data_IF_088848949895
#
_entry.id   IF_088848949895
#
_cell.length_a   1.000
_cell.length_b   1.000
_cell.length_c   1.000
_cell.angle_alpha   90.00
_cell.angle_beta   90.00
_cell.angle_gamma   90.00
#
_symmetry.space_group_name_H-M   'P 1'
#
loop_
_entity.id
_entity.type
_entity.pdbx_description
1 polymer ?
#
# COMPACT_ATOMS: atom_id res chain seq x y z
N UNK A 1 15.11 -21.15 15.63
CA UNK A 1 15.38 -21.72 13.80
C UNK A 1 14.41 -21.24 12.78
N UNK A 2 13.95 -19.68 13.04
CA UNK A 2 13.36 -19.11 12.27
C UNK A 2 13.38 -19.14 10.75
N UNK A 3 12.56 -19.74 10.32
CA UNK A 3 12.79 -19.85 8.22
C UNK A 3 11.97 -18.63 8.46
N UNK A 4 12.76 -17.52 8.07
CA UNK A 4 12.13 -16.15 7.28
C UNK A 4 12.22 -16.77 5.96
N UNK A 5 11.20 -16.73 5.05
CA UNK A 5 10.71 -17.52 3.84
C UNK A 5 10.97 -16.14 3.32
N UNK A 6 12.04 -15.91 2.46
CA UNK A 6 12.91 -14.89 1.75
C UNK A 6 11.67 -14.34 0.72
N UNK A 7 10.91 -13.42 0.82
CA UNK A 7 10.14 -12.60 -0.37
C UNK A 7 10.78 -12.41 -1.76
N UNK A 8 10.57 -14.17 -2.00
CA UNK A 8 11.28 -13.61 -3.74
C UNK A 8 10.15 -13.09 -4.39
N UNK A 9 10.38 -11.90 -5.12
CA UNK A 9 9.20 -11.52 -5.85
C UNK A 9 9.17 -12.20 -7.26
N UNK A 10 8.17 -13.38 -7.00
CA UNK A 10 7.94 -14.09 -8.01
C UNK A 10 7.33 -13.41 -9.17
N UNK A 11 8.14 -13.45 -10.39
CA UNK A 11 8.02 -12.74 -12.01
C UNK A 11 7.13 -13.87 -12.25
N UNK A 12 5.60 -13.47 -12.72
CA UNK A 12 4.84 -14.60 -13.12
C UNK A 12 5.03 -13.61 -14.80
N UNK A 13 5.12 -15.03 -15.52
CA UNK A 13 5.19 -14.28 -17.46
C UNK A 13 3.90 -14.47 -17.67
N UNK A 14 4.06 -14.32 -19.25
CA UNK A 14 2.29 -13.99 -19.54
C UNK A 14 1.31 -15.15 -19.93
N UNK A 15 1.77 -16.48 -19.62
CA UNK A 15 0.95 -17.43 -19.76
C UNK A 15 0.40 -17.99 -18.14
N UNK A 16 1.30 -17.43 -16.98
CA UNK A 16 0.78 -17.52 -15.59
C UNK A 16 -0.24 -16.59 -15.47
N UNK A 17 0.20 -14.80 -15.93
CA UNK A 17 -0.87 -14.06 -15.93
C UNK A 17 -2.21 -14.69 -16.37
N UNK A 18 -2.61 -15.15 -17.79
CA UNK A 18 -3.24 -15.80 -17.95
C UNK A 18 -4.16 -16.59 -16.90
N UNK A 19 -3.62 -17.82 -16.95
CA UNK A 19 -3.95 -18.47 -15.78
C UNK A 19 -4.55 -17.78 -15.02
N UNK A 20 -4.02 -16.70 -13.98
CA UNK A 20 -4.19 -16.23 -12.84
C UNK A 20 -5.83 -15.43 -13.15
N UNK A 21 -5.87 -15.32 -14.29
CA UNK A 21 -6.89 -14.14 -14.87
C UNK A 21 -8.39 -15.20 -14.77
N UNK A 22 -7.73 -16.60 -15.51
CA UNK A 22 -8.64 -17.86 -15.80
C UNK A 22 -9.67 -18.17 -14.14
N UNK A 23 -8.62 -18.46 -13.56
CA UNK A 23 -8.67 -18.76 -11.82
C UNK A 23 -9.80 -17.75 -11.17
N UNK A 24 -9.19 -16.93 -11.54
CA UNK A 24 -10.12 -15.26 -10.81
C UNK A 24 -11.33 -15.28 -12.20
N UNK A 25 -11.87 -15.75 -13.09
CA UNK A 25 -13.19 -15.65 -13.42
C UNK A 25 -13.65 -16.39 -12.46
N UNK A 26 -12.83 -17.33 -12.54
CA UNK A 26 -14.27 -18.77 -11.97
C UNK A 26 -14.47 -18.34 -10.51
N UNK A 27 -13.87 -17.70 -9.76
CA UNK A 27 -14.19 -17.06 -7.88
C UNK A 27 -14.35 -16.25 -8.36
N UNK A 28 -14.59 -15.28 -9.37
CA UNK A 28 -15.44 -13.77 -8.76
C UNK A 28 -16.54 -13.37 -7.86
N UNK A 29 -17.58 -14.14 -7.89
CA UNK A 29 -18.63 -14.64 -7.44
C UNK A 29 -18.36 -14.94 -6.20
N UNK A 30 -17.53 -15.42 -5.20
CA UNK A 30 -16.74 -16.11 -4.66
C UNK A 30 -16.76 -14.86 -3.66
N UNK A 31 -15.80 -14.52 -4.22
CA UNK A 31 -14.98 -13.24 -3.56
C UNK A 31 -15.62 -12.18 -3.46
N UNK A 32 -16.44 -11.69 -4.13
CA UNK A 32 -17.53 -10.51 -3.98
C UNK A 32 -18.47 -11.27 -3.15
N UNK A 33 -18.99 -12.57 -2.49
CA UNK A 33 -20.08 -12.37 -2.03
C UNK A 33 -19.70 -12.64 -0.40
N UNK A 34 -18.52 -12.72 -0.25
CA UNK A 34 -17.99 -12.69 1.39
C UNK A 34 -16.98 -11.89 1.64
N UNK A 35 -17.11 -10.98 2.87
CA UNK A 35 -16.04 -9.60 3.16
C UNK A 35 -14.64 -10.27 3.47
N UNK A 36 -14.90 -12.10 4.33
CA UNK A 36 -13.76 -12.44 4.82
C UNK A 36 -13.18 -13.77 3.67
N UNK A 37 -12.56 -13.09 2.54
CA UNK A 37 -12.34 -14.15 1.33
C UNK A 37 -10.97 -14.80 1.49
N UNK A 38 -10.87 -14.55 3.00
CA UNK A 38 -9.01 -15.04 2.66
C UNK A 38 -9.08 -16.57 2.37
N UNK A 39 -10.34 -17.37 2.60
CA UNK A 39 -9.78 -18.79 2.27
C UNK A 39 -10.48 -19.39 1.02
N UNK A 40 -11.38 -17.97 0.54
CA UNK A 40 -11.24 -18.51 -1.46
C UNK A 40 -10.11 -18.09 -2.14
N UNK A 41 -8.79 -16.74 -1.25
CA UNK A 41 -7.87 -16.77 -2.24
C UNK A 41 -6.79 -18.04 -2.16
N UNK A 42 -6.98 -18.56 -0.58
CA UNK A 42 -6.25 -19.48 -0.78
C UNK A 42 -6.74 -21.16 -1.70
N UNK A 43 -7.92 -20.94 -1.64
CA UNK A 43 -8.59 -22.23 -2.29
C UNK A 43 -7.68 -21.66 -3.97
N UNK A 44 -8.16 -20.35 -4.88
CA UNK A 44 -7.37 -19.90 -5.46
C UNK A 44 -5.77 -20.38 -6.07
N UNK A 45 -5.42 -20.25 -4.81
CA UNK A 45 -3.99 -20.57 -4.77
C UNK A 45 -3.69 -22.20 -5.45
N UNK A 46 -4.19 -22.70 -4.53
CA UNK A 46 -4.45 -24.37 -4.77
C UNK A 46 -4.84 -24.93 -5.94
N UNK A 47 -5.79 -24.28 -6.50
CA UNK A 47 -5.82 -24.48 -8.23
C UNK A 47 -4.87 -24.07 -8.97
N UNK A 48 -4.13 -22.94 -8.77
CA UNK A 48 -3.24 -22.19 -9.87
C UNK A 48 -2.26 -23.16 -9.68
N UNK A 49 -1.47 -23.74 -8.19
CA UNK A 49 -0.83 -24.67 -7.96
C UNK A 49 -0.67 -25.82 -8.80
N UNK A 50 -1.95 -26.47 -8.91
CA UNK A 50 -2.37 -27.90 -9.22
C UNK A 50 -2.67 -27.77 -10.93
N UNK A 51 -3.38 -26.73 -11.28
CA UNK A 51 -3.35 -26.69 -12.53
C UNK A 51 -1.74 -25.83 -13.67
N UNK A 52 -1.22 -25.17 -12.94
CA UNK A 52 -0.43 -24.34 -13.70
C UNK A 52 0.68 -24.13 -13.10
N UNK A 53 0.91 -25.49 -11.92
CA UNK A 53 2.40 -25.84 -11.30
C UNK A 53 2.82 -23.95 -10.40
N UNK A 54 2.13 -23.12 -10.56
CA UNK A 54 2.30 -21.62 -9.82
C UNK A 54 2.22 -21.97 -8.65
N UNK A 55 3.18 -21.53 -7.69
CA UNK A 55 3.16 -21.31 -6.26
C UNK A 55 2.82 -20.01 -6.20
N UNK A 56 1.39 -19.42 -5.47
CA UNK A 56 1.64 -18.50 -4.85
C UNK A 56 0.96 -18.39 -3.51
N UNK A 57 1.07 -17.46 -2.62
CA UNK A 57 0.73 -17.24 -1.68
C UNK A 57 -0.76 -16.55 -1.07
N UNK A 58 -1.67 -16.79 -0.37
CA UNK A 58 -2.97 -16.15 -0.94
C UNK A 58 -2.47 -13.73 -0.78
N UNK A 59 -1.55 -13.52 0.36
CA UNK A 59 -0.98 -12.24 0.14
C UNK A 59 -0.73 -12.12 -1.34
N UNK A 60 0.13 -12.89 -2.13
CA UNK A 60 0.78 -12.51 -2.82
C UNK A 60 -0.88 -12.32 -4.09
N UNK A 61 -1.31 -13.42 -4.34
CA UNK A 61 -2.44 -13.37 -5.07
C UNK A 61 -3.54 -12.12 -4.77
N UNK A 62 -3.38 -11.87 -3.93
CA UNK A 62 -4.95 -10.58 -3.30
C UNK A 62 -3.72 -9.45 -3.76
N UNK A 63 -2.47 -9.17 -3.90
CA UNK A 63 -1.93 -7.88 -4.18
C UNK A 63 -1.81 -8.22 -6.07
N UNK A 64 -2.00 -9.33 -7.04
CA UNK A 64 -2.00 -9.54 -8.47
C UNK A 64 -2.75 -8.90 -8.56
N UNK A 65 -4.19 -9.39 -8.25
CA UNK A 65 -5.44 -9.34 -8.34
C UNK A 65 -5.81 -7.76 -8.14
N UNK A 66 -4.96 -6.77 -7.60
CA UNK A 66 -5.24 -5.56 -7.02
C UNK A 66 -4.69 -4.73 -8.13
N UNK A 67 -3.52 -5.21 -8.38
CA UNK A 67 -2.37 -4.91 -9.82
C UNK A 67 -2.82 -4.99 -10.63
N UNK A 68 -3.92 -5.76 -11.14
CA UNK A 68 -4.56 -6.28 -12.26
C UNK A 68 -6.02 -5.07 -12.51
N UNK A 69 -6.46 -5.43 -11.79
CA UNK A 69 -7.80 -4.51 -11.09
C UNK A 69 -7.09 -2.69 -11.41
N UNK A 70 -6.35 -2.43 -10.81
CA UNK A 70 -5.79 -0.91 -11.12
C UNK A 70 -4.91 -0.39 -12.43
N UNK A 71 -4.13 -1.16 -13.13
CA UNK A 71 -4.04 -1.43 -14.17
C UNK A 71 -5.22 -1.21 -15.00
N UNK A 72 -6.43 -2.18 -15.72
CA UNK A 72 -7.17 -2.09 -15.79
C UNK A 72 -8.11 -0.89 -15.91
N UNK A 73 -8.23 -0.08 -14.79
CA UNK A 73 -9.09 0.98 -14.65
C UNK A 73 -8.34 1.99 -15.57
N UNK A 74 -6.82 1.98 -14.91
CA UNK A 74 -6.02 3.09 -15.52
C UNK A 74 -6.17 2.82 -17.14
N UNK A 75 -6.01 1.81 -17.77
CA UNK A 75 -6.27 1.54 -19.01
C UNK A 75 -7.76 2.06 -19.36
N UNK A 76 -8.50 1.71 -18.91
CA UNK A 76 -10.35 2.15 -19.05
C UNK A 76 -10.44 3.51 -19.56
N UNK A 77 -9.52 4.10 -17.97
CA UNK A 77 -9.69 5.28 -18.54
C UNK A 77 -8.93 6.17 -19.51
N UNK A 78 -7.54 5.83 -19.81
CA UNK A 78 -7.31 6.20 -21.50
C UNK A 78 -8.02 6.04 -22.61
N UNK A 79 -8.87 4.74 -22.89
CA UNK A 79 -9.56 4.33 -23.82
C UNK A 79 -10.69 5.57 -24.33
N UNK A 80 -11.46 6.22 -22.75
CA UNK A 80 -12.22 7.13 -22.66
C UNK A 80 -13.91 6.51 -23.06
N UNK A 81 -14.44 7.83 -23.21
CA UNK A 81 -16.35 7.47 -23.15
C UNK A 81 -16.03 7.52 -24.79
N UNK A 82 -15.83 8.11 -25.97
CA UNK A 82 -15.62 7.98 -27.57
C UNK A 82 -14.63 6.88 -28.31
N UNK A 83 -14.36 6.15 -26.76
CA UNK A 83 -13.92 4.40 -27.57
C UNK A 83 -12.63 4.74 -28.71
N UNK A 84 -12.14 5.59 -27.82
CA UNK A 84 -10.64 5.60 -28.31
C UNK A 84 -9.48 4.43 -28.74
N UNK A 85 -8.28 4.92 -28.69
CA UNK A 85 -7.27 3.97 -29.16
C UNK A 85 -7.17 2.74 -27.80
N UNK A 86 -7.66 1.41 -28.78
CA UNK A 86 -7.88 0.05 -28.08
C UNK A 86 -6.64 0.49 -27.25
N UNK A 87 -6.84 -0.37 -26.17
CA UNK A 87 -5.36 -0.83 -24.97
C UNK A 87 -4.69 -1.83 -25.49
N UNK A 88 -3.07 -1.17 -25.29
CA UNK A 88 -2.04 -1.90 -25.69
C UNK A 88 -1.38 -2.96 -25.09
N UNK A 89 -2.16 -3.37 -23.22
CA UNK A 89 -2.33 -3.96 -22.76
C UNK A 89 -3.31 -5.60 -23.11
N UNK A 90 -2.25 -6.65 -23.20
CA UNK A 90 -2.16 -7.69 -23.90
C UNK A 90 -3.59 -8.26 -22.46
N UNK A 91 -3.90 -8.12 -21.66
CA UNK A 91 -4.63 -9.06 -20.75
C UNK A 91 -6.21 -7.71 -20.50
N UNK A 92 -6.39 -6.63 -20.70
CA UNK A 92 -7.39 -6.02 -20.86
C UNK A 92 -8.43 -6.86 -21.32
N UNK A 93 -8.91 -7.39 -22.36
CA UNK A 93 -9.85 -7.55 -22.99
C UNK A 93 -10.47 -8.95 -22.02
N UNK A 94 -9.54 -9.62 -21.30
CA UNK A 94 -9.90 -10.98 -19.96
C UNK A 94 -10.47 -10.12 -18.85
N UNK A 95 -9.65 -9.03 -18.33
CA UNK A 95 -9.70 -8.76 -17.16
C UNK A 95 -11.04 -8.21 -17.34
N UNK A 96 -11.34 -7.31 -18.61
CA UNK A 96 -12.85 -6.62 -18.63
C UNK A 96 -14.03 -7.82 -18.81
N UNK A 97 -13.53 -8.76 -19.17
CA UNK A 97 -14.46 -9.47 -19.20
C UNK A 97 -14.83 -10.20 -17.70
N UNK A 98 -13.60 -10.25 -16.88
CA UNK A 98 -14.01 -10.79 -15.72
C UNK A 98 -14.75 -9.21 -14.52
N UNK A 99 -14.34 -8.63 -14.89
CA UNK A 99 -14.72 -7.27 -14.43
C UNK A 99 -16.25 -7.08 -14.72
N UNK A 100 -16.73 -7.17 -15.95
CA UNK A 100 -17.86 -6.73 -16.94
C UNK A 100 -19.21 -7.84 -16.65
N UNK A 101 -18.75 -9.40 -16.00
CA UNK A 101 -19.62 -10.09 -15.63
C UNK A 101 -21.18 -9.81 -14.90
N UNK A 102 -21.42 -8.56 -14.44
CA UNK A 102 -22.13 -7.47 -13.78
C UNK A 102 -22.97 -7.41 -14.56
N UNK A 103 -22.82 -7.13 -15.88
CA UNK A 103 -24.17 -6.14 -16.76
C UNK A 103 -25.05 -7.64 -17.51
N UNK A 104 -24.95 -8.30 -17.44
CA UNK A 104 -25.37 -9.77 -18.07
C UNK A 104 -26.60 -9.94 -17.61
N UNK A 105 -26.27 -10.29 -16.21
CA UNK A 105 -27.40 -10.34 -15.43
C UNK A 105 -28.39 -9.44 -14.67
N UNK A 106 -28.10 -8.07 -15.30
CA UNK A 106 -29.07 -6.81 -14.75
C UNK A 106 -29.60 -6.66 -15.94
N UNK A 107 -29.59 -7.37 -17.05
CA UNK A 107 -30.65 -6.80 -18.27
C UNK A 107 -31.32 -7.60 -19.07
N UNK A 108 -32.51 -8.36 -18.34
CA UNK A 108 -33.56 -8.42 -18.57
C UNK A 108 -35.02 -7.40 -18.25
N UNK A 109 -34.40 -6.03 -18.46
CA UNK A 109 -35.78 -5.23 -18.83
C UNK A 109 -35.21 -3.81 -18.99
N UNK A 110 -35.77 -3.57 -20.17
CA UNK A 110 -35.86 -2.29 -21.17
C UNK A 110 -34.96 -1.50 -21.40
N UNK A 111 -34.83 -1.78 -22.88
CA UNK A 111 -34.53 -0.57 -23.81
C UNK A 111 -35.29 0.62 -23.46
N UNK A 112 -34.00 1.42 -22.81
CA UNK A 112 -35.11 2.94 -23.09
C UNK A 112 -34.16 3.61 -23.18
N UNK A 113 -33.79 4.10 -24.50
CA UNK A 113 -32.95 5.30 -25.39
C UNK A 113 -33.21 6.51 -24.17
N UNK A 114 -32.17 7.08 -23.66
CA UNK A 114 -32.42 8.63 -23.13
C UNK A 114 -31.22 9.03 -23.16
N UNK A 115 -31.35 10.60 -24.17
CA UNK A 115 -30.35 11.62 -24.69
C UNK A 115 -29.90 12.26 -23.24
N UNK A 116 -28.58 12.63 -23.32
CA UNK A 116 -28.10 13.80 -22.13
C UNK A 116 -28.80 14.44 -21.80
N UNK A 117 -28.84 14.41 -20.69
CA UNK A 117 -28.76 15.84 -20.04
C UNK A 117 -27.67 15.84 -19.04
N UNK A 118 -27.00 17.41 -18.93
CA UNK A 118 -26.14 17.88 -18.12
C UNK A 118 -27.33 18.34 -16.83
N UNK A 119 -27.12 17.83 -15.40
CA UNK A 119 -27.54 18.39 -14.48
C UNK A 119 -26.69 18.34 -13.19
N UNK A 120 -25.58 18.86 -12.75
CA UNK A 120 -24.93 18.86 -11.46
C UNK A 120 -25.56 18.32 -10.16
N UNK A 121 -25.07 17.85 -9.76
CA UNK A 121 -24.76 17.60 -8.49
C UNK A 121 -23.95 16.99 -7.47
N UNK A 122 -23.73 17.29 -6.61
CA UNK A 122 -22.18 17.05 -6.41
C UNK A 122 -22.19 15.85 -5.07
N UNK A 123 -22.23 14.49 -5.16
CA UNK A 123 -22.56 13.10 -4.50
C UNK A 123 -21.62 12.90 -3.96
N UNK A 124 -21.28 13.13 -2.36
CA UNK A 124 -20.96 12.87 -0.91
C UNK A 124 -20.17 11.39 -0.92
N UNK A 125 -19.36 10.95 -1.79
CA UNK A 125 -18.22 10.07 -1.49
C UNK A 125 -16.96 10.28 -1.82
N UNK A 126 -16.47 11.13 -2.34
CA UNK A 126 -15.26 11.39 -2.08
C UNK A 126 -14.48 11.76 -0.73
N UNK A 127 -15.37 12.10 0.15
CA UNK A 127 -14.45 12.52 1.74
C UNK A 127 -14.43 11.28 2.39
N UNK A 128 -15.05 10.07 2.40
CA UNK A 128 -14.40 9.16 3.37
C UNK A 128 -12.69 8.45 2.73
N UNK A 129 -12.23 8.69 1.05
CA UNK A 129 -11.26 8.32 1.29
C UNK A 129 -10.18 9.59 1.46
N UNK A 130 -10.42 9.91 1.11
CA UNK A 130 -9.73 11.41 1.17
C UNK A 130 -9.63 11.64 3.08
N UNK A 131 -10.27 11.90 3.74
CA UNK A 131 -10.41 11.60 5.42
C UNK A 131 -9.62 10.42 5.67
N UNK A 132 -9.54 9.17 5.17
CA UNK A 132 -8.73 8.05 5.59
C UNK A 132 -7.18 8.25 5.34
N UNK A 133 -7.35 9.02 4.35
CA UNK A 133 -6.15 9.11 4.04
C UNK A 133 -5.19 10.45 4.70
N UNK A 134 -6.05 11.09 4.90
CA UNK A 134 -5.62 12.65 5.36
C UNK A 134 -5.15 12.40 6.98
N UNK A 135 -6.58 11.59 7.50
CA UNK A 135 -6.26 10.95 8.92
C UNK A 135 -5.15 10.16 9.41
N UNK A 136 -4.13 9.25 8.11
CA UNK A 136 -3.35 8.67 8.41
C UNK A 136 -2.40 10.04 8.34
N UNK A 137 -1.79 10.45 7.07
CA UNK A 137 -1.06 11.32 7.02
C UNK A 137 -0.39 12.51 8.47
N UNK A 138 -1.52 12.62 9.21
CA UNK A 138 -1.78 13.50 10.40
C UNK A 138 -1.58 12.12 11.89
N UNK A 139 -1.56 11.28 11.39
CA UNK A 139 -0.89 10.56 12.64
C UNK A 139 0.86 10.02 12.23
N UNK A 140 0.97 10.04 11.23
CA UNK A 140 2.48 9.97 11.34
C UNK A 140 3.54 11.04 11.00
N UNK A 141 2.60 12.51 10.75
CA UNK A 141 3.00 14.02 11.14
C UNK A 141 3.54 14.11 12.44
N UNK A 142 2.35 13.50 13.19
CA UNK A 142 2.25 13.56 15.09
C UNK A 142 3.39 12.71 15.39
N UNK A 143 3.55 10.99 14.63
CA UNK A 143 4.88 10.67 15.13
C UNK A 143 6.19 10.36 15.05
N UNK A 144 6.47 11.64 13.43
CA UNK A 144 7.34 12.65 13.46
C UNK A 144 7.02 13.56 14.48
N UNK A 145 6.82 14.15 14.36
CA UNK A 145 7.18 15.16 15.54
C UNK A 145 7.46 14.70 17.25
N UNK A 146 6.97 14.09 17.69
CA UNK A 146 7.33 13.42 18.89
C UNK A 146 8.50 12.94 18.99
N UNK A 147 8.98 12.57 17.85
CA UNK A 147 10.61 11.51 17.40
C UNK A 147 11.23 12.69 17.45
N UNK A 148 11.17 14.10 16.76
CA UNK A 148 11.98 15.47 16.78
C UNK A 148 11.87 16.04 18.38
N UNK A 149 11.21 16.29 18.85
CA UNK A 149 10.74 16.65 20.07
C UNK A 149 12.30 15.77 21.07
N UNK A 150 11.82 14.53 21.56
CA UNK A 150 13.08 13.21 22.33
C UNK A 150 13.71 13.56 21.92
N UNK A 151 14.40 13.48 20.14
CA UNK A 151 15.66 14.30 19.82
C UNK A 151 16.04 15.38 20.51
N UNK A 152 15.60 16.13 20.17
CA UNK A 152 16.06 18.14 20.49
C UNK A 152 16.07 17.75 22.05
N UNK A 153 15.28 16.59 23.06
CA UNK A 153 15.10 16.83 24.22
C UNK A 153 16.51 16.05 24.71
N UNK A 154 16.66 15.07 23.86
CA UNK A 154 17.94 14.24 24.31
C UNK A 154 19.21 14.76 23.89
N UNK A 155 19.60 15.72 22.80
CA UNK A 155 20.43 16.62 22.39
C UNK A 155 20.37 17.84 24.01
N UNK A 156 19.28 18.52 24.33
CA UNK A 156 19.81 19.40 25.69
C UNK A 156 20.33 18.13 26.88
N UNK A 157 20.07 17.86 27.04
CA UNK A 157 20.19 16.84 27.97
C UNK A 157 21.71 16.67 27.85
N UNK A 158 22.67 15.68 26.94
CA UNK A 158 23.74 15.94 26.73
C UNK A 158 24.46 17.19 26.60
N UNK A 159 24.00 18.21 25.73
CA UNK A 159 24.89 19.66 26.61
C UNK A 159 24.76 19.52 27.58
N UNK A 160 23.77 20.09 28.48
CA UNK A 160 23.32 20.16 29.75
C UNK A 160 24.86 19.32 30.51
N UNK A 161 25.19 17.75 30.61
CA UNK A 161 25.81 17.04 30.88
C UNK A 161 27.36 17.87 30.63
N UNK A 162 27.88 18.01 29.48
CA UNK A 162 28.79 18.57 28.85
C UNK A 162 29.14 19.58 29.81
N UNK A 163 28.57 20.36 29.28
CA UNK A 163 28.69 21.82 30.47
C UNK A 163 28.96 21.84 31.76
N UNK A 164 28.58 20.46 32.52
CA UNK A 164 28.33 19.88 34.20
C UNK A 164 30.10 19.29 34.33
N UNK A 165 30.34 18.57 33.54
CA UNK A 165 31.56 17.93 33.52
C UNK A 165 32.80 18.82 32.94
N UNK A 166 32.42 20.09 32.18
CA UNK A 166 33.33 20.96 31.69
C UNK A 166 33.92 21.31 33.04
N UNK A 167 32.61 22.15 33.84
CA UNK A 167 32.82 23.04 34.95
C UNK A 167 33.96 22.34 36.33
N UNK A 168 33.28 21.17 35.95
CA UNK A 168 34.56 19.70 37.17
C UNK A 168 35.62 19.84 36.76
N UNK A 169 36.07 20.25 35.64
CA UNK A 169 37.39 20.32 34.48
C UNK A 169 38.42 21.02 35.36
N UNK A 170 37.10 22.31 35.01
CA UNK A 170 37.73 23.85 34.98
C UNK A 170 38.39 24.16 37.06
N UNK A 171 37.52 23.43 37.33
CA UNK A 171 37.57 23.60 39.01
C UNK A 171 38.86 22.34 39.69
N UNK A 172 38.92 21.13 38.75
CA UNK A 172 40.57 20.32 39.14
C UNK A 172 41.52 21.27 38.44
N UNK A 173 41.83 22.19 37.38
CA UNK A 173 42.56 23.05 37.33
C UNK A 173 42.81 23.87 38.18
N UNK A 174 42.04 24.48 38.29
CA UNK A 174 42.35 26.04 39.34
C UNK A 174 42.77 25.10 40.86
N UNK A 175 42.55 24.39 41.10
CA UNK A 175 43.32 23.53 42.56
C UNK A 175 44.04 22.99 41.87
N UNK A 176 44.66 22.12 41.09
CA UNK A 176 45.74 21.97 40.74
C UNK A 176 47.37 23.13 40.70
N UNK A 177 46.81 24.10 39.84
CA UNK A 177 47.07 25.55 39.88
C UNK A 177 47.63 26.13 40.78
N UNK A 178 46.52 25.91 42.31
CA UNK A 178 47.02 26.80 43.18
C UNK A 178 48.02 25.63 44.26
N UNK A 179 48.07 24.42 44.20
CA UNK A 179 48.78 23.67 44.42
C UNK A 179 49.93 23.27 44.04
N UNK A 180 50.29 23.89 42.95
CA UNK A 180 51.50 23.88 42.27
C UNK A 180 52.63 25.54 42.32
N UNK A 181 51.54 26.08 42.66
CA UNK A 181 52.08 27.43 42.94
C UNK A 181 52.53 27.36 44.69
N UNK A 182 51.61 26.71 45.64
CA UNK A 182 52.06 26.36 46.69
C UNK A 182 53.88 25.68 47.01
N UNK A 183 53.51 24.41 45.86
CA UNK A 183 54.71 23.56 45.78
C UNK A 183 56.05 24.88 45.24
N UNK A 184 56.30 24.93 44.62
CA UNK A 184 56.87 26.12 43.93
C UNK A 184 57.58 27.36 44.67
N UNK A 185 57.06 27.40 46.14
CA UNK A 185 56.98 28.42 46.98
C UNK A 185 58.64 28.08 48.27
#
# INVERSE_FOLDING_TARGET
MENYTKNTRIYLGTSETKSLIEVWGQNIEKLRETHKNKHVLQNMCAQLKNEHKVCLNAVEMRTRLNNLTKRYRQEKRKIGPSGGSPSKWQFYNDVHKVLSVQSINKTLDSESSCAEVQADEPTTSANSRNERKRKRKRQDDRFFQLIKDEQEMMQKYVEKSLQNEEKIIKLLEENNTLLTALINK
#
